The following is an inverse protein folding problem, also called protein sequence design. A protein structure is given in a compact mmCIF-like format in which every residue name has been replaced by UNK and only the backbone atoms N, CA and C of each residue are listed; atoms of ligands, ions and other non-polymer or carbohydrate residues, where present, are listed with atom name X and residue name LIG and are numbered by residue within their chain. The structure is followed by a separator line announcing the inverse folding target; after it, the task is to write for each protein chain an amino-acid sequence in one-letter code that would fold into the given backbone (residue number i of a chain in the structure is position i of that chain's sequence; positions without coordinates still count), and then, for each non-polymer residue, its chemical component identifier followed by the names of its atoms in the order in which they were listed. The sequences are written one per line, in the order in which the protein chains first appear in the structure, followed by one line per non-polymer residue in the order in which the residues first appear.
data_IF_104423530615
#
_entry.id   IF_104423530615
#
_cell.length_a   1.000
_cell.length_b   1.000
_cell.length_c   1.000
_cell.angle_alpha   90.00
_cell.angle_beta   90.00
_cell.angle_gamma   90.00
#
_symmetry.space_group_name_H-M   'P 1'
#
loop_
_entity.id
_entity.type
_entity.pdbx_description
1 polymer ?
#
# COMPACT_ATOMS: atom_id res chain seq x y z
N UNK A 1 -4.94 -16.75 -14.82
CA UNK A 1 -5.83 -18.04 -16.14
C UNK A 1 -5.41 -18.74 -16.73
N UNK A 2 -5.25 -19.54 -16.19
CA UNK A 2 -4.62 -21.13 -16.37
C UNK A 2 -6.21 -22.18 -16.53
N UNK A 3 -6.72 -21.84 -17.75
CA UNK A 3 -7.80 -22.54 -17.63
C UNK A 3 -8.19 -24.30 -18.41
N UNK A 4 -8.81 -24.83 -17.80
CA UNK A 4 -8.86 -26.45 -17.46
C UNK A 4 -8.62 -27.52 -18.75
N UNK A 5 -9.06 -26.60 -19.89
CA UNK A 5 -9.31 -27.26 -21.11
C UNK A 5 -8.18 -27.16 -22.09
N UNK A 6 -7.48 -25.98 -22.28
CA UNK A 6 -6.53 -26.20 -23.02
C UNK A 6 -5.24 -25.30 -22.74
N UNK A 7 -4.49 -26.09 -21.62
CA UNK A 7 -3.23 -24.66 -20.87
C UNK A 7 -2.63 -24.51 -21.29
N UNK A 8 -1.94 -22.83 -22.22
CA UNK A 8 -1.00 -22.59 -22.25
C UNK A 8 0.17 -23.42 -21.75
N UNK A 9 0.25 -23.61 -20.43
CA UNK A 9 1.04 -24.37 -19.82
C UNK A 9 1.15 -25.92 -20.39
N UNK A 10 0.51 -26.37 -20.89
CA UNK A 10 0.46 -27.89 -21.61
C UNK A 10 0.81 -28.06 -22.70
N UNK A 11 1.14 -26.74 -23.90
CA UNK A 11 1.45 -26.81 -25.02
C UNK A 11 2.96 -26.29 -24.57
N UNK A 12 3.24 -25.32 -23.73
CA UNK A 12 4.12 -24.95 -23.52
C UNK A 12 5.06 -25.71 -22.72
N UNK A 13 5.04 -27.01 -22.46
CA UNK A 13 5.60 -28.29 -21.87
C UNK A 13 5.42 -29.24 -22.63
N UNK A 14 5.21 -29.71 -23.81
CA UNK A 14 4.77 -30.40 -24.66
C UNK A 14 6.36 -30.02 -25.64
N UNK A 15 6.97 -28.59 -25.67
CA UNK A 15 8.29 -28.23 -26.37
C UNK A 15 9.38 -28.09 -25.47
N UNK A 16 8.56 -27.91 -24.46
CA UNK A 16 9.87 -27.25 -23.13
C UNK A 16 9.83 -28.39 -21.86
N UNK A 17 9.77 -29.62 -21.63
CA UNK A 17 9.32 -30.51 -20.56
C UNK A 17 9.72 -29.83 -18.83
N UNK A 18 11.09 -29.60 -19.01
CA UNK A 18 11.69 -29.17 -17.87
C UNK A 18 11.37 -27.72 -17.54
N UNK A 19 10.40 -27.19 -18.67
CA UNK A 19 9.99 -25.38 -17.80
C UNK A 19 8.87 -25.56 -16.83
N UNK A 20 9.22 -24.50 -15.82
CA UNK A 20 8.90 -24.30 -14.38
C UNK A 20 7.74 -23.00 -14.77
N UNK A 21 6.33 -23.50 -14.39
CA UNK A 21 5.24 -22.60 -15.03
C UNK A 21 4.92 -22.39 -13.59
N UNK A 22 5.23 -20.48 -13.39
CA UNK A 22 4.93 -19.73 -11.90
C UNK A 22 3.95 -19.09 -12.71
N UNK A 23 2.25 -19.07 -12.13
CA UNK A 23 1.19 -17.87 -12.01
C UNK A 23 2.04 -16.55 -11.73
N UNK A 24 1.08 -15.53 -12.72
CA UNK A 24 1.50 -14.11 -12.98
C UNK A 24 1.83 -13.61 -11.61
N UNK A 25 2.50 -13.40 -10.86
CA UNK A 25 2.82 -12.29 -9.30
C UNK A 25 1.53 -11.65 -9.14
N UNK A 26 1.12 -10.90 -10.00
CA UNK A 26 -0.49 -10.36 -10.24
C UNK A 26 -1.54 -11.18 -9.31
N UNK A 27 -1.78 -12.50 -10.29
CA UNK A 27 -2.24 -13.28 -9.82
C UNK A 27 -2.49 -13.91 -8.61
N UNK A 28 -1.19 -14.56 -8.22
CA UNK A 28 -1.06 -14.81 -6.91
C UNK A 28 -0.95 -13.58 -5.41
N UNK A 29 -1.12 -12.54 -5.73
CA UNK A 29 -1.24 -11.58 -5.05
C UNK A 29 -2.70 -11.28 -4.53
N UNK A 30 -3.21 -11.52 -6.14
CA UNK A 30 -4.96 -11.65 -5.96
C UNK A 30 -5.71 -12.85 -4.74
N UNK A 31 -4.76 -13.85 -5.10
CA UNK A 31 -5.42 -14.87 -4.21
C UNK A 31 -4.98 -14.85 -2.92
N UNK A 32 -3.52 -14.62 -2.70
CA UNK A 32 -3.13 -13.86 -1.33
C UNK A 32 -3.97 -13.54 -0.52
N UNK A 33 -4.71 -11.91 -1.18
CA UNK A 33 -5.54 -11.31 0.08
C UNK A 33 -6.77 -11.60 -0.11
N UNK A 34 -7.49 -12.85 -0.86
CA UNK A 34 -8.69 -13.48 -0.71
C UNK A 34 -8.97 -14.18 0.88
N UNK A 35 -7.57 -14.60 1.90
CA UNK A 35 -7.93 -15.24 2.96
C UNK A 35 -7.10 -14.09 3.93
N UNK A 36 -6.87 -12.71 3.80
CA UNK A 36 -6.44 -11.53 5.05
C UNK A 36 -7.68 -11.33 5.33
N UNK A 37 -7.14 -11.38 6.70
CA UNK A 37 -8.49 -10.65 7.90
C UNK A 37 -8.86 -9.39 7.42
N UNK A 38 -10.19 -9.12 7.66
CA UNK A 38 -10.80 -8.16 7.33
C UNK A 38 -10.30 -6.97 8.03
N UNK A 39 -9.97 -7.14 9.27
CA UNK A 39 -9.31 -5.66 10.22
C UNK A 39 -8.19 -5.28 9.38
N UNK A 40 -7.13 -6.07 9.14
CA UNK A 40 -6.15 -5.89 8.52
C UNK A 40 -5.78 -5.56 7.19
N UNK A 41 -7.03 -5.87 5.97
CA UNK A 41 -7.46 -5.01 4.75
C UNK A 41 -7.93 -3.85 4.86
N UNK A 42 -9.29 -3.41 5.89
CA UNK A 42 -8.88 -2.35 6.19
C UNK A 42 -8.14 -1.50 6.79
N UNK A 43 -7.38 -2.14 7.45
CA UNK A 43 -6.04 -0.67 7.94
C UNK A 43 -5.15 -0.71 6.61
N UNK A 44 -4.89 -1.60 5.64
CA UNK A 44 -4.65 -1.33 4.37
C UNK A 44 -5.27 -0.63 3.43
N UNK A 45 -6.35 -1.01 3.24
CA UNK A 45 -7.26 0.77 2.73
C UNK A 45 -7.08 1.90 3.22
N UNK A 46 -7.17 2.14 4.41
CA UNK A 46 -7.20 3.48 5.02
C UNK A 46 -5.36 4.06 5.01
N UNK A 47 -4.70 3.38 4.82
CA UNK A 47 -3.40 3.65 4.87
C UNK A 47 -3.33 4.58 3.28
N UNK A 48 -3.68 3.78 2.58
CA UNK A 48 -3.57 4.04 1.24
C UNK A 48 -5.19 5.06 1.07
N UNK A 49 -5.92 5.76 1.46
CA UNK A 49 -6.04 6.58 1.31
C UNK A 49 -5.61 7.76 2.01
N UNK A 50 -5.10 7.59 3.36
CA UNK A 50 -3.84 8.82 4.12
C UNK A 50 -3.04 9.28 2.85
N UNK A 51 -2.15 8.53 2.47
CA UNK A 51 -0.84 8.38 1.38
C UNK A 51 -1.50 8.99 0.15
N UNK A 52 -2.74 8.79 -0.39
CA UNK A 52 -3.45 9.24 -1.03
C UNK A 52 -4.05 10.71 -1.30
N UNK A 53 -4.14 11.42 -0.16
CA UNK A 53 -4.50 12.27 0.64
C UNK A 53 -3.80 13.53 0.76
N UNK A 54 -2.20 12.98 0.99
CA UNK A 54 -1.07 14.33 0.83
C UNK A 54 -0.94 14.02 0.09
N UNK A 55 -0.50 13.14 -1.36
CA UNK A 55 0.21 12.94 -2.68
C UNK A 55 -0.99 13.31 -3.28
N UNK A 56 -2.68 13.36 -3.56
CA UNK A 56 -3.52 14.53 -4.24
C UNK A 56 -3.21 15.43 -4.22
N UNK A 57 -2.74 16.57 -3.93
CA UNK A 57 -2.09 18.12 -3.82
C UNK A 57 -0.23 17.85 -4.02
N UNK A 58 0.11 19.00 -4.94
CA UNK A 58 1.71 18.56 -5.31
C UNK A 58 2.33 19.70 -4.29
N UNK A 59 1.40 20.58 -3.77
CA UNK A 59 1.81 21.54 -2.50
C UNK A 59 2.10 20.34 -1.31
N UNK A 60 1.08 20.09 -0.81
CA UNK A 60 0.59 18.89 0.52
C UNK A 60 2.05 18.15 0.41
N UNK A 61 2.34 17.08 -0.54
CA UNK A 61 3.66 16.03 -0.85
C UNK A 61 5.11 16.92 -0.26
N UNK A 62 4.73 18.24 -1.04
CA UNK A 62 5.55 19.29 -1.12
C UNK A 62 6.31 19.75 0.75
N UNK A 63 4.96 19.78 1.25
CA UNK A 63 5.34 20.26 2.42
C UNK A 63 5.68 19.20 3.47
N UNK A 64 5.33 18.18 3.10
CA UNK A 64 5.59 16.79 3.56
C UNK A 64 6.52 16.71 3.80
N UNK A 65 7.31 16.47 2.62
CA UNK A 65 8.61 16.20 2.23
C UNK A 65 9.57 17.40 3.38
N UNK A 66 9.07 18.69 3.53
CA UNK A 66 9.79 20.02 4.14
C UNK A 66 9.98 19.46 5.79
N UNK A 67 8.40 19.17 5.90
CA UNK A 67 8.32 18.41 7.48
C UNK A 67 8.91 17.22 7.92
N UNK A 68 8.93 16.51 6.94
CA UNK A 68 10.19 14.94 6.72
C UNK A 68 11.40 15.75 6.49
N UNK A 69 11.89 16.81 6.40
CA UNK A 69 13.33 17.26 6.18
C UNK A 69 13.69 17.96 8.44
N UNK A 70 12.74 18.61 8.37
CA UNK A 70 12.52 19.49 9.49
C UNK A 70 12.72 18.67 10.79
N UNK A 71 11.84 17.69 10.48
CA UNK A 71 12.02 16.54 11.59
C UNK A 71 12.89 15.73 11.61
N UNK A 72 14.27 15.45 10.61
CA UNK A 72 15.15 14.58 10.48
C UNK A 72 15.54 12.76 9.91
N UNK A 73 13.54 12.95 9.94
CA UNK A 73 13.07 11.53 9.27
C UNK A 73 14.34 11.21 8.26
N UNK A 74 14.44 9.71 8.44
CA UNK A 74 14.99 8.98 7.39
C UNK A 74 14.37 8.88 6.07
N UNK A 75 13.28 9.06 5.89
CA UNK A 75 12.02 9.11 4.63
C UNK A 75 11.59 10.16 4.48
N UNK A 76 12.27 11.06 3.72
CA UNK A 76 11.49 12.35 2.97
C UNK A 76 10.04 12.38 1.99
N UNK A 77 9.73 11.17 1.85
CA UNK A 77 8.48 11.33 1.32
C UNK A 77 7.70 9.45 1.57
N UNK A 78 6.31 10.15 1.59
CA UNK A 78 5.41 8.73 0.92
C UNK A 78 5.64 8.38 -0.19
N UNK A 79 5.81 6.84 0.10
CA UNK A 79 5.48 5.87 -1.24
C UNK A 79 3.78 6.31 -2.18
N UNK A 80 3.83 6.20 -3.42
CA UNK A 80 3.00 6.12 -3.89
C UNK A 80 2.60 5.06 -4.25
N UNK A 81 0.82 4.22 -3.99
CA UNK A 81 0.44 3.34 -4.38
C UNK A 81 0.27 3.28 -5.67
N UNK A 82 0.30 2.05 -6.36
CA UNK A 82 -1.00 2.02 -7.74
C UNK A 82 -1.54 0.66 -7.69
N UNK A 83 -2.89 0.70 -7.40
CA UNK A 83 -4.19 -0.30 -7.13
C UNK A 83 -3.47 -1.67 -7.76
N UNK A 84 -2.85 -1.71 -8.85
CA UNK A 84 -2.62 -3.00 -9.21
C UNK A 84 -1.94 -4.34 -8.82
N UNK A 85 -1.47 -4.00 -7.54
CA UNK A 85 -0.27 -4.29 -7.08
C UNK A 85 -0.77 -4.47 -5.22
N UNK A 86 -0.86 -5.70 -4.64
CA UNK A 86 -1.72 -5.72 -3.61
C UNK A 86 -0.34 -5.33 -2.30
N UNK A 87 0.93 -6.34 -3.13
CA UNK A 87 2.01 -6.85 -2.18
C UNK A 87 2.80 -4.71 -2.11
N UNK A 88 2.92 -3.71 -2.63
CA UNK A 88 2.90 -2.61 -2.45
C UNK A 88 1.99 -1.65 -1.17
N UNK A 89 0.70 -2.30 -0.86
CA UNK A 89 -0.04 -2.02 -0.10
C UNK A 89 1.10 -2.00 1.61
N UNK A 90 1.76 -3.48 1.66
CA UNK A 90 2.44 -3.63 2.74
C UNK A 90 3.62 -2.47 2.81
N UNK A 91 4.38 -2.43 1.84
CA UNK A 91 5.40 -1.19 2.18
C UNK A 91 5.22 0.38 2.18
N UNK A 92 4.01 0.47 1.52
CA UNK A 92 2.67 1.94 2.03
C UNK A 92 2.90 2.32 3.33
N UNK A 93 2.29 0.85 4.18
CA UNK A 93 2.22 0.84 5.36
C UNK A 93 3.30 0.94 6.19
N UNK A 94 4.26 0.15 6.01
CA UNK A 94 5.37 0.60 6.42
C UNK A 94 6.22 1.73 6.57
N UNK A 95 6.55 2.09 5.30
CA UNK A 95 6.55 3.83 4.94
C UNK A 95 5.90 4.43 5.62
N UNK A 96 4.83 4.73 5.82
CA UNK A 96 3.83 4.84 7.03
C UNK A 96 3.60 5.60 8.48
N UNK A 97 4.17 4.24 8.95
CA UNK A 97 4.99 3.75 10.18
C UNK A 97 5.80 4.21 10.39
N UNK A 98 6.77 4.43 10.00
CA UNK A 98 7.91 5.08 9.79
C UNK A 98 7.98 6.49 9.97
N UNK A 99 6.69 7.40 9.44
CA UNK A 99 7.18 8.27 9.17
C UNK A 99 5.44 9.22 10.11
N UNK A 100 5.21 8.45 11.15
CA UNK A 100 3.65 8.49 11.77
C UNK A 100 3.49 9.85 12.64
N UNK A 101 5.23 10.37 12.97
CA UNK A 101 5.48 11.41 14.27
C UNK A 101 5.28 12.35 13.12
N UNK A 102 5.82 12.64 11.93
CA UNK A 102 5.44 14.02 10.81
C UNK A 102 3.94 13.82 10.13
N UNK A 103 3.66 12.24 9.90
CA UNK A 103 1.83 12.25 9.95
C UNK A 103 1.11 12.96 11.13
N UNK A 104 1.27 12.98 12.29
CA UNK A 104 0.72 13.23 13.25
C UNK A 104 0.85 15.23 13.26
N UNK A 105 2.15 15.78 12.92
CA UNK A 105 2.53 17.07 12.74
C UNK A 105 1.35 17.59 11.54
N UNK A 106 1.86 16.87 10.46
CA UNK A 106 1.06 17.69 9.27
C UNK A 106 -0.18 17.76 9.38
N UNK A 107 -1.37 16.69 9.91
CA UNK A 107 -2.52 16.86 10.56
C UNK A 107 -2.53 18.16 11.48
N UNK A 108 -1.83 18.31 12.23
CA UNK A 108 -1.71 19.28 13.29
C UNK A 108 -1.74 20.88 12.06
N UNK A 109 -1.15 20.82 11.74
CA UNK A 109 -0.30 22.27 11.00
C UNK A 109 -1.61 22.85 10.05
N UNK A 110 -2.04 21.59 9.19
CA UNK A 110 -3.31 21.37 8.25
C UNK A 110 -4.48 22.09 9.20
N UNK A 111 -5.17 22.64 8.99
CA UNK A 111 -6.60 22.04 9.56
C UNK A 111 -7.62 21.71 8.07
N UNK A 112 -6.57 20.61 7.75
CA UNK A 112 -7.19 19.73 7.24
C UNK A 112 -7.74 18.12 7.63
N UNK A 113 -8.90 17.95 7.47
CA UNK A 113 -9.21 16.89 8.34
C UNK A 113 -10.48 16.26 8.87
N UNK A 114 -11.17 17.00 9.26
CA UNK A 114 -12.18 16.80 9.69
C UNK A 114 -12.97 15.60 9.19
N UNK A 115 -13.04 13.76 10.66
CA UNK A 115 -13.27 12.90 10.47
C UNK A 115 -12.65 11.85 10.38
N UNK A 116 -11.20 11.76 9.64
CA UNK A 116 -10.52 10.76 9.06
C UNK A 116 -9.04 10.78 10.74
N UNK A 117 -9.02 11.73 10.94
CA UNK A 117 -7.88 11.52 12.54
C UNK A 117 -8.45 10.64 13.85
N UNK A 118 -9.77 10.41 13.56
CA UNK A 118 -10.10 9.92 14.66
C UNK A 118 -9.78 8.29 14.24
N UNK A 119 -10.25 7.67 13.26
CA UNK A 119 -9.95 6.20 13.07
C UNK A 119 -8.81 6.26 13.42
N UNK A 120 -7.67 6.17 12.89
CA UNK A 120 -6.48 5.63 13.53
C UNK A 120 -5.76 5.52 15.00
N UNK A 121 -6.51 6.95 14.99
CA UNK A 121 -5.61 6.41 16.86
C UNK A 121 -6.42 5.58 17.80
N UNK A 122 -7.62 5.21 17.12
CA UNK A 122 -8.66 4.50 18.25
C UNK A 122 -8.15 2.92 18.34
N UNK A 123 -7.38 2.54 17.06
CA UNK A 123 -6.83 1.05 16.88
C UNK A 123 -5.89 0.69 17.06
N UNK A 124 -4.95 1.86 18.13
CA UNK A 124 -4.08 0.85 18.60
C UNK A 124 -4.22 0.66 20.16
N UNK A 125 -5.26 1.08 20.59
CA UNK A 125 -5.69 0.76 22.27
C UNK A 125 -6.81 -0.38 22.59
N UNK A 126 -6.95 -0.88 21.36
CA UNK A 126 -7.82 -2.52 21.55
C UNK A 126 -7.28 -3.65 21.11
#
# INVERSE_FOLDING_TARGET
MSGIHTSLVTKVKSVAPLVQWTHCSIHREALAVKGLDECLKNTLDDTVKIVNLIKARPKNSRLFGVLCHEMVSEHKQLLLHCEVRWLSRGKVMSRLFELLDELMVSFRRESLMGKTCKLLLRQCDQ
#
